data_IF_275019326843
#
_entry.id   IF_275019326843
#
_cell.length_a   1.000
_cell.length_b   1.000
_cell.length_c   1.000
_cell.angle_alpha   90.00
_cell.angle_beta   90.00
_cell.angle_gamma   90.00
#
_symmetry.space_group_name_H-M   'P 1'
#
loop_
_entity.id
_entity.type
_entity.pdbx_description
1 polymer ?
#
# COMPACT_ATOMS: atom_id res chain seq x y z
N UNK A 1 1.02 19.32 -12.95
CA UNK A 1 1.35 19.21 -11.97
C UNK A 1 2.63 17.84 -12.13
N UNK A 2 4.50 17.84 -12.10
CA UNK A 2 4.92 16.95 -11.96
C UNK A 2 4.58 15.92 -11.43
N UNK A 3 4.05 14.86 -12.02
CA UNK A 3 4.06 13.61 -11.16
C UNK A 3 5.41 13.12 -10.43
N UNK A 4 6.77 13.35 -10.95
CA UNK A 4 7.65 13.07 -10.30
C UNK A 4 7.85 13.58 -9.13
N UNK A 5 7.48 14.14 -8.46
CA UNK A 5 7.68 15.04 -7.50
C UNK A 5 7.09 13.60 -5.84
N UNK A 6 5.90 12.97 -6.34
CA UNK A 6 5.57 11.56 -5.62
C UNK A 6 6.50 10.58 -5.72
N UNK A 7 7.43 10.86 -5.96
CA UNK A 7 8.07 9.50 -6.37
C UNK A 7 9.88 10.35 -5.73
N UNK A 8 9.77 9.85 -4.37
CA UNK A 8 11.12 10.11 -3.66
C UNK A 8 12.72 10.53 -4.29
N UNK A 9 12.43 9.81 -5.72
CA UNK A 9 13.60 10.41 -6.76
C UNK A 9 13.37 10.61 -8.43
N UNK A 10 13.53 11.71 -8.46
CA UNK A 10 12.93 12.65 -9.55
C UNK A 10 13.82 12.03 -10.95
N UNK A 11 14.97 11.65 -10.90
CA UNK A 11 16.14 11.15 -11.91
C UNK A 11 15.80 9.93 -12.23
N UNK A 12 15.44 8.98 -11.38
CA UNK A 12 15.08 7.82 -11.63
C UNK A 12 13.75 7.71 -12.45
N UNK A 13 12.62 8.24 -12.07
CA UNK A 13 11.84 8.38 -12.78
C UNK A 13 11.71 8.95 -13.75
N UNK A 14 12.33 9.76 -14.12
CA UNK A 14 12.44 10.87 -15.09
C UNK A 14 13.48 10.41 -15.93
N UNK A 15 14.41 9.83 -16.22
CA UNK A 15 15.54 9.00 -17.15
C UNK A 15 15.34 7.73 -16.61
N UNK A 16 15.90 7.37 -15.58
CA UNK A 16 16.55 5.99 -16.02
C UNK A 16 15.04 4.86 -16.16
N UNK A 17 13.99 5.27 -15.73
CA UNK A 17 12.83 4.41 -15.87
C UNK A 17 12.29 4.10 -17.45
N UNK A 18 12.51 5.42 -17.99
CA UNK A 18 12.29 5.51 -18.93
C UNK A 18 12.96 4.31 -20.51
N UNK A 19 14.73 5.02 -20.08
CA UNK A 19 15.34 4.44 -20.89
C UNK A 19 15.58 2.80 -20.46
N UNK A 20 14.95 2.69 -19.34
CA UNK A 20 15.06 0.78 -19.21
C UNK A 20 13.88 0.61 -19.85
N UNK A 21 12.74 1.20 -19.81
CA UNK A 21 11.28 0.55 -20.48
C UNK A 21 11.35 0.41 -22.06
N UNK A 22 12.49 1.54 -22.53
CA UNK A 22 12.30 1.16 -24.21
C UNK A 22 12.69 -0.17 -24.25
N UNK A 23 13.83 -0.70 -23.49
CA UNK A 23 14.26 -1.60 -23.46
C UNK A 23 13.81 -3.29 -23.33
N UNK A 24 12.64 -2.95 -22.18
CA UNK A 24 11.91 -3.57 -21.56
C UNK A 24 10.40 -3.54 -22.18
N UNK A 25 9.58 -4.67 -22.99
CA UNK A 25 9.00 -4.30 -23.56
C UNK A 25 6.98 -4.27 -22.22
N UNK A 26 7.51 -5.24 -21.31
CA UNK A 26 6.55 -5.32 -20.35
C UNK A 26 6.70 -4.02 -19.54
N UNK A 27 7.72 -3.33 -19.24
CA UNK A 27 8.17 -2.77 -18.12
C UNK A 27 7.27 -1.17 -18.90
N UNK A 28 7.67 -1.03 -19.97
CA UNK A 28 7.25 0.25 -20.91
C UNK A 28 5.32 -0.20 -21.09
N UNK A 29 4.69 -1.23 -20.76
CA UNK A 29 3.39 -1.06 -20.58
C UNK A 29 3.01 -0.64 -19.47
N UNK A 30 3.30 -1.14 -18.79
CA UNK A 30 3.35 -0.54 -16.83
C UNK A 30 3.61 1.15 -16.95
N UNK A 31 4.57 1.80 -17.28
CA UNK A 31 4.46 3.19 -17.51
C UNK A 31 3.80 3.88 -18.16
N UNK A 32 2.92 3.16 -19.38
CA UNK A 32 2.10 3.52 -19.85
C UNK A 32 0.95 3.47 -19.42
N UNK A 33 0.84 2.55 -18.91
CA UNK A 33 -0.61 1.88 -17.67
C UNK A 33 -0.77 3.30 -16.61
N UNK A 34 0.53 3.95 -15.61
CA UNK A 34 0.40 4.18 -14.95
C UNK A 34 0.43 5.72 -15.22
N UNK A 35 0.68 5.98 -16.43
CA UNK A 35 0.43 7.31 -17.25
C UNK A 35 -0.81 7.52 -18.04
N UNK A 36 -1.74 6.69 -18.08
CA UNK A 36 -3.28 6.69 -18.81
C UNK A 36 -4.11 6.91 -17.17
N UNK A 37 -3.92 6.15 -16.44
CA UNK A 37 -4.22 6.71 -14.73
C UNK A 37 -4.03 7.81 -14.42
N UNK A 38 -3.02 8.09 -14.44
CA UNK A 38 -2.56 9.96 -14.16
C UNK A 38 -3.32 11.00 -15.50
N UNK A 39 -3.83 10.15 -16.53
CA UNK A 39 -4.42 10.81 -17.22
C UNK A 39 -6.00 10.89 -17.39
N UNK A 40 -6.39 9.80 -16.64
CA UNK A 40 -7.71 9.81 -16.67
C UNK A 40 -8.02 10.36 -15.18
N UNK A 41 -7.26 11.06 -14.37
CA UNK A 41 -7.38 11.75 -13.04
C UNK A 41 -7.07 13.61 -13.66
N UNK A 42 -6.43 13.72 -14.66
CA UNK A 42 -6.29 15.12 -15.04
C UNK A 42 -7.15 15.37 -16.37
N UNK A 43 -7.79 14.62 -16.93
CA UNK A 43 -9.07 14.88 -17.93
C UNK A 43 -10.07 13.55 -17.39
N UNK A 44 -11.19 14.50 -16.19
CA UNK A 44 -12.14 13.76 -16.00
C UNK A 44 -13.37 13.11 -16.92
N UNK A 45 -13.61 14.03 -17.69
CA UNK A 45 -14.18 13.96 -19.24
C UNK A 45 -13.93 12.76 -20.37
N UNK A 46 -12.68 12.51 -19.55
CA UNK A 46 -12.31 10.93 -20.71
C UNK A 46 -11.57 9.91 -19.91
N UNK A 47 -11.85 10.08 -18.57
CA UNK A 47 -11.14 9.01 -17.46
C UNK A 47 -11.47 7.52 -18.21
N UNK A 48 -12.98 7.66 -18.26
CA UNK A 48 -12.92 6.23 -18.93
C UNK A 48 -12.02 5.54 -19.97
N UNK A 49 -11.84 6.80 -20.72
CA UNK A 49 -11.09 6.07 -22.15
C UNK A 49 -9.72 5.31 -21.52
N UNK A 50 -9.36 6.24 -20.41
CA UNK A 50 -7.60 6.39 -20.15
C UNK A 50 -8.00 4.97 -19.29
N UNK A 51 -8.73 4.96 -18.32
CA UNK A 51 -8.79 3.80 -17.75
C UNK A 51 -8.86 2.45 -18.36
N UNK A 52 -9.61 2.48 -19.23
CA UNK A 52 -9.46 1.53 -20.44
C UNK A 52 -7.57 0.92 -20.81
N UNK A 53 -7.48 1.91 -21.13
CA UNK A 53 -6.26 2.16 -22.22
C UNK A 53 -5.08 1.35 -20.26
N UNK A 54 -5.19 2.18 -19.42
CA UNK A 54 -4.38 1.36 -18.30
C UNK A 54 -4.22 -0.55 -18.53
N UNK A 55 -5.78 -0.02 -18.14
CA UNK A 55 -6.21 -1.87 -18.41
C UNK A 55 -5.88 -2.92 -19.17
N UNK A 56 -5.35 -2.33 -20.41
CA UNK A 56 -5.40 -2.91 -21.40
C UNK A 56 -3.71 -3.28 -21.85
N UNK A 57 -3.11 -2.13 -21.21
CA UNK A 57 -1.34 -1.88 -21.14
C UNK A 57 -1.38 -3.34 -19.46
N UNK A 58 -1.81 -2.40 -18.73
CA UNK A 58 -1.83 -3.94 -17.23
C UNK A 58 -1.88 -5.20 -17.60
N UNK A 59 -2.41 -5.60 -18.31
CA UNK A 59 -3.31 -7.41 -19.13
C UNK A 59 -1.98 -7.46 -19.91
N UNK A 60 -0.98 -6.47 -20.55
CA UNK A 60 -0.01 -6.66 -21.16
C UNK A 60 1.43 -6.88 -20.74
N UNK A 61 1.40 -6.33 -19.26
CA UNK A 61 2.62 -5.65 -18.91
C UNK A 61 2.82 -6.63 -17.59
N UNK A 62 1.79 -7.24 -16.93
CA UNK A 62 2.30 -7.82 -15.34
C UNK A 62 2.54 -8.91 -15.82
N UNK A 63 2.09 -9.80 -16.60
CA UNK A 63 2.41 -11.59 -16.53
C UNK A 63 3.77 -11.66 -17.28
N UNK A 64 4.30 -11.18 -18.07
CA UNK A 64 5.65 -11.29 -18.35
C UNK A 64 6.57 -10.92 -16.89
N UNK A 65 6.21 -9.54 -16.26
CA UNK A 65 6.93 -9.47 -14.83
C UNK A 65 6.39 -10.80 -13.60
N UNK A 66 5.39 -10.84 -13.88
CA UNK A 66 5.16 -11.75 -12.88
C UNK A 66 6.09 -13.18 -13.40
N UNK A 67 6.07 -13.95 -14.15
CA UNK A 67 7.24 -15.07 -14.44
C UNK A 67 8.72 -14.70 -14.16
N UNK A 68 8.80 -13.29 -14.21
CA UNK A 68 10.72 -13.21 -13.81
C UNK A 68 10.79 -13.46 -12.28
N UNK A 69 9.40 -13.47 -11.36
CA UNK A 69 9.81 -13.66 -9.86
C UNK A 69 10.26 -15.23 -9.45
N UNK A 70 10.32 -16.11 -10.67
CA UNK A 70 10.10 -17.43 -10.49
C UNK A 70 11.77 -18.10 -10.97
N UNK A 71 12.78 -16.58 -11.37
CA UNK A 71 14.44 -16.75 -11.49
C UNK A 71 14.63 -15.70 -11.46
N UNK A 72 14.87 -15.06 -9.99
CA UNK A 72 15.28 -13.54 -9.56
C UNK A 72 16.66 -13.76 -9.78
N UNK A 73 17.41 -12.64 -10.19
CA UNK A 73 18.72 -12.85 -10.79
C UNK A 73 19.37 -10.99 -10.32
N UNK A 74 20.42 -10.90 -10.41
CA UNK A 74 21.18 -9.60 -10.24
C UNK A 74 20.25 -8.62 -11.62
N UNK A 75 20.08 -9.19 -12.19
CA UNK A 75 19.86 -8.65 -14.03
C UNK A 75 18.29 -8.33 -14.28
N UNK A 76 17.58 -8.78 -13.40
CA UNK A 76 16.16 -8.46 -13.43
C UNK A 76 15.19 -8.43 -12.92
N UNK A 77 16.30 -8.39 -11.68
CA UNK A 77 15.82 -7.31 -10.04
C UNK A 77 15.65 -5.65 -10.01
N UNK A 78 16.45 -5.14 -10.70
CA UNK A 78 16.09 -3.73 -10.81
C UNK A 78 14.68 -3.77 -11.53
N UNK A 79 13.86 -4.09 -12.85
CA UNK A 79 12.91 -4.80 -13.34
C UNK A 79 11.95 -4.98 -12.58
N UNK A 80 12.26 -5.67 -11.92
CA UNK A 80 11.27 -6.38 -11.06
C UNK A 80 10.60 -5.20 -10.07
N UNK A 81 11.68 -4.52 -9.30
CA UNK A 81 11.41 -3.48 -8.30
C UNK A 81 11.03 -2.50 -9.06
N UNK A 82 10.98 -2.08 -9.52
CA UNK A 82 10.53 -0.66 -10.77
C UNK A 82 8.80 -1.37 -11.03
N UNK A 83 9.07 -2.58 -11.75
CA UNK A 83 7.24 -2.87 -12.49
C UNK A 83 6.68 -2.66 -10.76
N UNK A 84 6.82 -3.88 -9.93
CA UNK A 84 6.47 -3.97 -8.64
C UNK A 84 5.87 -2.75 -8.00
N UNK A 85 6.43 -1.53 -7.90
CA UNK A 85 6.34 -0.43 -7.75
C UNK A 85 5.21 0.21 -8.67
N UNK A 86 5.22 0.19 -10.24
CA UNK A 86 4.32 0.66 -11.10
C UNK A 86 3.18 -0.03 -10.68
N UNK A 87 2.76 -1.55 -10.86
CA UNK A 87 2.12 -2.06 -10.75
C UNK A 87 1.15 -1.46 -9.35
N UNK A 88 2.05 -1.18 -8.29
CA UNK A 88 1.25 -1.33 -6.92
C UNK A 88 0.94 0.39 -6.79
N UNK A 89 1.30 1.35 -7.44
CA UNK A 89 0.58 2.49 -7.24
C UNK A 89 -0.14 2.85 -8.17
N UNK A 90 -0.20 2.29 -9.65
CA UNK A 90 -1.61 1.84 -10.32
C UNK A 90 -2.69 1.24 -10.03
N UNK A 91 -2.29 0.17 -8.99
CA UNK A 91 -3.49 -0.22 -8.27
C UNK A 91 -4.34 0.91 -7.74
N UNK A 92 -3.38 1.79 -6.03
CA UNK A 92 -3.93 2.71 -5.77
C UNK A 92 -4.48 4.20 -6.60
N UNK A 93 -4.02 4.18 -7.53
CA UNK A 93 -4.13 4.97 -8.74
C UNK A 93 -5.45 4.71 -9.14
N UNK A 94 -6.48 3.67 -9.28
CA UNK A 94 -7.59 3.36 -9.71
C UNK A 94 -8.74 3.94 -8.09
N UNK A 95 -9.61 3.91 -8.44
CA UNK A 95 -10.93 3.77 -7.44
C UNK A 95 -11.12 2.18 -7.34
N UNK A 96 -11.42 2.01 -5.90
CA UNK A 96 -11.52 0.84 -5.71
C UNK A 96 -13.19 0.38 -5.93
N UNK A 97 -13.07 -0.96 -6.25
CA UNK A 97 -14.00 -1.27 -6.83
C UNK A 97 -14.95 -2.26 -5.89
N UNK A 98 -16.89 -2.08 -6.27
CA UNK A 98 -17.18 -2.81 -4.88
C UNK A 98 -16.77 -4.22 -4.47
N UNK A 99 -16.78 -4.44 -3.26
CA UNK A 99 -16.52 -5.78 -2.61
C UNK A 99 -14.56 -5.75 -2.71
N UNK A 100 -13.81 -4.62 -2.68
CA UNK A 100 -12.22 -4.72 -2.80
C UNK A 100 -12.29 -4.04 -1.17
N UNK A 101 -11.19 -5.19 -0.71
CA UNK A 101 -10.72 -4.91 0.61
C UNK A 101 -9.19 -4.42 0.51
N UNK A 102 -8.51 -3.72 -0.59
CA UNK A 102 -7.46 -3.78 -0.58
C UNK A 102 -6.61 -5.33 -0.83
N UNK A 103 -6.62 -5.45 -0.02
CA UNK A 103 -5.92 -7.08 0.01
C UNK A 103 -6.30 -8.28 -0.86
N UNK A 104 -7.49 -7.94 -0.87
CA UNK A 104 -8.57 -8.95 -1.27
C UNK A 104 -9.72 -8.49 -2.08
N UNK A 105 -9.94 -9.38 -3.62
CA UNK A 105 -10.36 -8.74 -4.76
C UNK A 105 -11.13 -10.30 -4.59
N UNK A 106 -12.51 -10.11 -5.12
CA UNK A 106 -13.60 -11.40 -5.40
C UNK A 106 -13.36 -12.40 -4.47
N UNK A 107 -12.97 -12.39 -3.20
CA UNK A 107 -12.40 -13.56 -2.55
C UNK A 107 -11.05 -14.13 -2.66
N UNK A 108 -10.29 -13.45 -3.79
CA UNK A 108 -8.97 -14.17 -3.82
C UNK A 108 -7.75 -13.03 -3.42
N UNK A 109 -6.35 -13.21 -3.17
CA UNK A 109 -5.86 -12.49 -3.06
C UNK A 109 -5.19 -12.02 -4.02
N UNK A 110 -5.14 -10.20 -4.04
CA UNK A 110 -4.43 -9.43 -5.43
C UNK A 110 -2.96 -9.50 -5.83
N UNK A 111 -2.98 -9.48 -7.02
CA UNK A 111 -2.05 -9.84 -7.80
C UNK A 111 -0.24 -9.81 -7.36
N UNK A 112 -0.43 -8.14 -7.29
CA UNK A 112 0.46 -6.95 -6.39
C UNK A 112 1.25 -7.36 -5.02
N UNK A 113 0.38 -8.10 -3.95
CA UNK A 113 0.96 -8.30 -2.89
C UNK A 113 1.99 -9.58 -3.70
N UNK A 114 1.85 -10.79 -4.28
CA UNK A 114 2.70 -11.46 -4.63
C UNK A 114 4.17 -10.44 -5.48
N UNK A 115 3.95 -9.87 -6.29
CA UNK A 115 5.16 -8.66 -6.88
C UNK A 115 5.61 -8.09 -5.50
N UNK A 116 4.97 -7.91 -4.36
CA UNK A 116 5.88 -6.94 -3.82
C UNK A 116 6.45 -8.37 -1.98
N UNK A 117 5.97 -9.19 -2.61
CA UNK A 117 6.65 -10.44 -1.93
C UNK A 117 8.28 -10.50 -2.62
N UNK A 118 7.60 -10.46 -3.98
CA UNK A 118 9.12 -11.04 -4.86
C UNK A 118 9.77 -10.06 -4.71
N UNK A 119 9.56 -8.91 -4.24
CA UNK A 119 10.32 -7.43 -4.10
C UNK A 119 11.63 -7.66 -2.72
N UNK A 120 10.54 -7.99 -1.98
CA UNK A 120 10.96 -8.28 -0.50
C UNK A 120 11.83 -9.09 -0.45
N UNK A 121 11.88 -10.20 -1.33
CA UNK A 121 12.88 -11.47 -1.32
C UNK A 121 14.14 -11.14 -2.06
N UNK A 122 13.93 -10.51 -3.14
CA UNK A 122 15.04 -9.78 -3.38
C UNK A 122 16.34 -8.70 -3.12
N UNK A 123 15.24 -7.83 -2.40
CA UNK A 123 16.05 -6.71 -0.94
C UNK A 123 16.34 -7.92 -0.30
N UNK A 124 15.89 -9.04 0.33
CA UNK A 124 16.42 -10.06 1.47
C UNK A 124 17.67 -10.49 1.13
N UNK A 125 17.43 -11.23 -0.12
CA UNK A 125 18.73 -12.21 -0.55
C UNK A 125 19.57 -10.86 -1.52
N UNK A 126 19.81 -10.20 -2.15
CA UNK A 126 21.11 -9.26 -2.71
C UNK A 126 21.13 -8.00 -2.12
N UNK A 127 20.50 -7.44 -1.09
CA UNK A 127 20.87 -6.28 -0.40
C UNK A 127 19.97 -5.30 -1.80
N UNK A 128 19.35 -4.03 -0.93
CA UNK A 128 19.17 -2.30 -1.55
C UNK A 128 19.88 -2.35 -2.39
N UNK A 129 21.32 -2.03 -1.82
CA UNK A 129 22.64 -1.63 -3.01
C UNK A 129 23.01 -2.55 -4.27
N UNK A 130 22.48 -3.57 -3.93
CA UNK A 130 22.94 -4.37 -5.28
C UNK A 130 21.62 -4.26 -6.49
N UNK A 131 20.58 -4.15 -5.88
CA UNK A 131 19.41 -3.65 -6.83
C UNK A 131 19.59 -2.18 -7.50
N UNK A 132 20.20 -1.23 -6.84
CA UNK A 132 20.16 0.46 -7.15
C UNK A 132 21.05 0.23 -8.12
N UNK A 133 22.38 -0.30 -7.79
CA UNK A 133 23.85 -0.02 -8.16
C UNK A 133 23.80 -0.12 -9.88
N UNK A 134 23.29 -0.65 -10.43
CA UNK A 134 23.22 -1.02 -12.07
C UNK A 134 21.87 0.78 -12.49
N UNK A 135 20.95 1.13 -11.44
CA UNK A 135 20.29 2.46 -11.55
C UNK A 135 20.97 3.64 -11.60
N UNK A 136 22.23 3.43 -10.96
CA UNK A 136 22.78 4.62 -10.43
C UNK A 136 22.57 4.73 -8.54
N UNK A 137 23.81 4.70 -8.21
CA UNK A 137 23.88 4.48 -6.44
C UNK A 137 23.02 5.33 -6.02
N UNK A 138 21.56 4.76 -5.89
CA UNK A 138 20.14 5.24 -5.43
C UNK A 138 20.52 4.59 -4.19
N UNK A 139 20.75 3.87 -3.80
CA UNK A 139 20.37 2.94 -2.22
C UNK A 139 20.61 4.02 -0.73
N UNK A 140 21.31 4.88 -1.08
CA UNK A 140 21.26 5.62 0.12
C UNK A 140 20.43 6.48 -0.14
N UNK A 141 19.81 6.92 -1.08
CA UNK A 141 18.36 7.99 -1.41
C UNK A 141 17.45 6.88 -1.02
N UNK A 142 17.03 5.50 -1.14
CA UNK A 142 15.96 4.60 -0.76
C UNK A 142 15.79 4.70 0.72
N UNK A 143 16.98 4.64 1.53
CA UNK A 143 16.94 4.64 2.97
C UNK A 143 17.06 6.08 3.35
N UNK A 144 16.74 7.17 2.69
CA UNK A 144 16.89 8.47 3.46
C UNK A 144 15.33 9.31 3.57
N UNK A 145 14.88 8.63 2.72
CA UNK A 145 13.52 9.05 3.09
C UNK A 145 13.05 10.49 2.95
N UNK A 146 13.47 11.72 2.10
CA UNK A 146 13.51 13.17 2.29
C UNK A 146 12.40 12.93 1.67
N UNK A 147 10.72 13.14 2.47
CA UNK A 147 9.58 13.42 2.31
C UNK A 147 9.34 14.66 3.21
N UNK A 148 10.22 15.38 3.67
CA UNK A 148 10.35 16.34 4.34
C UNK A 148 9.18 17.52 4.15
N UNK A 149 8.93 17.67 2.77
CA UNK A 149 7.74 18.46 2.49
C UNK A 149 6.10 18.16 2.50
N UNK A 150 6.05 16.74 3.27
CA UNK A 150 4.67 16.52 3.37
C UNK A 150 4.14 16.92 4.92
N UNK A 151 4.69 17.65 5.56
CA UNK A 151 4.29 17.77 6.65
C UNK A 151 2.97 18.34 7.17
N UNK A 152 1.60 17.68 7.41
CA UNK A 152 0.39 17.86 7.36
C UNK A 152 0.62 18.22 9.09
N UNK A 153 -0.52 19.46 9.13
CA UNK A 153 -0.79 19.72 10.76
C UNK A 153 -1.93 18.47 11.09
N UNK A 154 -1.26 17.63 11.26
CA UNK A 154 -2.82 16.67 12.08
C UNK A 154 -2.38 16.53 13.13
N UNK A 155 -3.23 16.31 13.81
CA UNK A 155 -3.37 16.15 15.39
C UNK A 155 -3.13 14.55 15.79
N UNK A 156 -2.78 14.34 17.08
CA UNK A 156 -1.94 13.37 17.24
C UNK A 156 -2.62 12.34 16.82
N UNK A 157 -2.52 10.54 16.40
CA UNK A 157 -3.17 9.87 16.52
C UNK A 157 -3.13 9.15 17.69
N UNK A 158 -3.93 8.73 18.69
CA UNK A 158 -4.07 8.37 20.32
C UNK A 158 -4.41 7.00 19.56
N UNK A 159 -3.54 5.88 19.18
CA UNK A 159 -4.06 4.35 18.88
C UNK A 159 -4.03 3.63 20.12
N UNK A 160 -3.09 3.48 20.88
CA UNK A 160 -2.22 2.31 21.79
C UNK A 160 -3.90 1.56 22.57
N UNK A 161 -4.85 2.61 23.33
CA UNK A 161 -5.85 2.10 23.94
C UNK A 161 -6.65 1.10 23.32
N UNK A 162 -7.26 1.62 22.12
CA UNK A 162 -7.31 0.92 20.72
C UNK A 162 -7.00 -0.14 20.73
N UNK A 163 -5.46 -0.67 20.45
CA UNK A 163 -4.95 -1.43 19.77
C UNK A 163 -4.55 -2.43 21.70
N UNK A 164 -4.54 -2.18 22.78
CA UNK A 164 -5.19 -3.05 24.03
C UNK A 164 -6.55 -3.98 23.82
N UNK A 165 -7.35 -3.04 23.44
CA UNK A 165 -8.95 -3.16 23.52
C UNK A 165 -8.91 -4.92 21.92
N UNK A 166 -7.95 -4.60 21.15
CA UNK A 166 -7.79 -5.45 20.16
C UNK A 166 -7.32 -6.30 20.82
N UNK A 167 -6.21 -6.26 20.99
CA UNK A 167 -5.22 -7.72 21.71
C UNK A 167 -6.45 -8.52 23.12
N UNK A 168 -7.51 -7.89 23.56
CA UNK A 168 -8.56 -8.75 24.11
C UNK A 168 -9.33 -9.48 22.90
N UNK A 169 -9.76 -8.86 22.03
CA UNK A 169 -10.98 -9.34 21.00
C UNK A 169 -10.21 -10.53 20.52
N UNK A 170 -8.80 -10.33 20.24
CA UNK A 170 -7.65 -11.70 19.59
C UNK A 170 -7.06 -12.32 20.49
N UNK A 171 -7.54 -12.08 21.91
CA UNK A 171 -7.37 -13.42 23.26
C UNK A 171 -9.39 -13.88 22.93
N UNK A 172 -9.98 -13.72 22.65
CA UNK A 172 -11.40 -14.55 22.35
C UNK A 172 -11.33 -15.18 21.28
N UNK A 173 -10.62 -14.84 20.31
CA UNK A 173 -10.42 -15.65 18.84
C UNK A 173 -10.52 -17.03 19.48
N UNK A 174 -10.66 -17.87 17.97
CA UNK A 174 -10.72 -19.41 18.36
C UNK A 174 -8.94 -19.27 18.09
N UNK A 175 -8.45 -20.73 19.31
CA UNK A 175 -7.51 -20.80 19.67
C UNK A 175 -6.85 -20.82 18.29
N UNK A 176 -6.86 -21.37 17.37
CA UNK A 176 -6.20 -21.99 15.98
C UNK A 176 -5.92 -20.98 15.07
N UNK A 177 -6.74 -19.71 15.49
CA UNK A 177 -6.36 -18.00 14.43
C UNK A 177 -6.05 -17.29 15.48
N UNK A 178 -5.66 -17.54 16.81
CA UNK A 178 -5.14 -16.40 17.91
C UNK A 178 -3.65 -16.11 17.52
N UNK A 179 -2.92 -17.03 17.35
CA UNK A 179 -1.41 -16.70 17.03
C UNK A 179 -1.23 -15.99 16.08
N UNK A 180 -1.91 -16.36 14.94
CA UNK A 180 -1.78 -15.52 13.56
C UNK A 180 -2.48 -13.81 13.71
N UNK A 181 -3.50 -13.72 14.48
CA UNK A 181 -3.97 -12.69 14.52
C UNK A 181 -3.04 -11.73 15.92
N UNK A 182 -2.45 -12.71 16.81
CA UNK A 182 -1.93 -11.97 17.58
C UNK A 182 -0.35 -11.14 17.26
N UNK A 183 0.46 -11.87 16.61
CA UNK A 183 1.49 -11.66 15.57
C UNK A 183 1.21 -10.12 14.52
N UNK A 184 0.23 -10.27 13.58
CA UNK A 184 -0.17 -9.34 13.05
C UNK A 184 -0.67 -8.06 13.63
N UNK A 185 -1.07 -8.06 14.52
CA UNK A 185 -1.03 -7.16 15.64
C UNK A 185 -0.16 -6.49 16.25
N UNK A 186 0.82 -7.06 16.58
CA UNK A 186 2.39 -6.94 16.90
C UNK A 186 2.75 -6.03 15.95
N UNK A 187 2.68 -6.57 14.71
CA UNK A 187 3.54 -5.81 13.26
C UNK A 187 2.51 -4.54 13.17
N UNK A 188 1.54 -4.49 13.29
CA UNK A 188 0.21 -3.19 13.25
C UNK A 188 0.78 -2.11 14.16
N UNK A 189 0.96 -2.87 15.34
CA UNK A 189 1.57 -1.87 16.75
C UNK A 189 2.73 -1.41 16.09
N UNK A 190 3.48 -2.43 15.57
CA UNK A 190 5.09 -1.90 15.00
C UNK A 190 5.05 -0.49 14.25
N UNK A 191 4.06 -0.37 12.69
CA UNK A 191 4.01 0.01 12.21
C UNK A 191 3.20 1.56 12.90
N UNK A 192 2.12 1.52 13.69
CA UNK A 192 1.76 2.98 13.99
C UNK A 192 2.67 3.36 15.44
N UNK A 193 3.88 2.81 15.91
CA UNK A 193 4.54 3.64 16.63
C UNK A 193 5.64 3.82 15.81
N UNK A 194 6.09 3.32 14.61
CA UNK A 194 6.50 3.76 13.97
C UNK A 194 6.30 5.40 12.85
N UNK A 195 4.93 4.91 12.45
CA UNK A 195 4.06 6.59 11.99
C UNK A 195 3.89 7.67 13.07
N UNK A 196 3.11 7.29 14.04
CA UNK A 196 2.82 8.08 14.50
C UNK A 196 3.09 8.38 16.28
N UNK A 197 4.12 6.95 16.31
CA UNK A 197 4.49 7.61 17.59
C UNK A 197 3.98 7.07 18.76
N UNK A 198 4.05 7.52 20.02
CA UNK A 198 2.98 6.68 21.18
C UNK A 198 2.48 8.36 21.86
N UNK A 199 1.89 8.06 23.03
CA UNK A 199 1.09 8.96 23.49
C UNK A 199 2.19 10.41 24.01
N UNK A 200 3.13 9.74 24.70
CA UNK A 200 4.41 10.27 24.85
C UNK A 200 5.06 10.85 23.95
N UNK A 201 5.60 10.30 22.99
CA UNK A 201 6.25 10.55 21.64
C UNK A 201 5.73 11.07 20.64
N UNK A 202 4.40 11.44 20.59
CA UNK A 202 3.74 11.70 18.82
C UNK A 202 4.44 12.35 17.92
N UNK A 203 4.66 11.57 16.90
CA UNK A 203 4.83 12.52 15.68
C UNK A 203 3.46 13.29 14.81
N UNK A 204 4.35 14.33 14.23
CA UNK A 204 4.04 14.60 12.72
C UNK A 204 4.37 13.79 11.78
N UNK A 205 3.40 14.06 10.64
CA UNK A 205 3.36 13.48 9.89
C UNK A 205 4.69 13.62 8.69
N UNK A 206 5.32 12.66 8.66
CA UNK A 206 6.82 12.73 8.18
C UNK A 206 6.99 12.34 6.73
N UNK A 207 7.97 11.87 6.37
CA UNK A 207 8.21 11.28 4.67
C UNK A 207 8.31 9.60 5.11
N UNK A 208 8.76 9.13 6.53
CA UNK A 208 9.19 8.18 6.89
C UNK A 208 7.45 7.41 7.16
N UNK A 209 6.49 7.92 6.92
CA UNK A 209 5.10 7.41 7.29
C UNK A 209 4.64 6.21 5.85
N UNK A 210 5.32 6.94 4.74
CA UNK A 210 5.24 6.00 3.82
C UNK A 210 6.02 4.75 3.87
N UNK A 211 7.10 4.25 4.44
CA UNK A 211 7.62 3.33 4.55
C UNK A 211 7.32 2.12 6.07
N UNK A 212 6.64 2.97 6.88
CA UNK A 212 6.39 2.74 8.33
C UNK A 212 4.97 1.55 7.86
N UNK A 213 4.23 2.39 6.51
CA UNK A 213 2.38 2.02 6.44
C UNK A 213 2.90 0.90 5.57
N UNK A 214 3.25 0.93 4.53
CA UNK A 214 3.78 0.21 3.58
C UNK A 214 4.45 -1.03 3.71
N UNK A 215 5.66 -1.12 4.63
CA UNK A 215 6.11 -2.18 5.46
C UNK A 215 5.31 -3.41 6.15
N UNK A 216 4.14 -2.85 6.77
CA UNK A 216 2.99 -3.45 7.24
C UNK A 216 2.38 -4.55 6.37
N UNK A 217 1.87 -4.14 5.01
CA UNK A 217 1.30 -4.85 3.87
C UNK A 217 2.74 -5.45 3.14
N UNK A 218 3.74 -5.39 3.23
CA UNK A 218 4.87 -6.36 2.95
C UNK A 218 5.16 -7.62 3.86
N UNK A 219 5.46 -7.16 5.03
CA UNK A 219 4.96 -8.24 6.18
C UNK A 219 3.91 -8.95 6.47
N UNK A 220 2.64 -9.27 5.97
CA UNK A 220 1.71 -9.87 5.76
C UNK A 220 1.48 -11.74 6.01
N UNK A 221 1.44 -12.17 6.53
CA UNK A 221 1.49 -13.37 6.49
C UNK A 221 0.57 -14.52 5.69
N UNK A 222 0.22 -15.16 5.07
CA UNK A 222 -0.10 -16.14 4.45
C UNK A 222 -1.29 -16.67 5.44
N UNK A 223 -1.31 -16.87 6.45
CA UNK A 223 -2.52 -17.25 7.37
C UNK A 223 -3.56 -16.14 7.73
N UNK A 224 -3.17 -15.38 7.66
CA UNK A 224 -3.35 -13.73 7.89
C UNK A 224 -3.98 -13.41 6.60
N UNK A 225 -4.17 -13.56 5.60
CA UNK A 225 -4.65 -13.48 4.13
C UNK A 225 -5.96 -14.13 4.03
N UNK A 226 -5.38 -15.78 4.56
CA UNK A 226 -6.35 -16.63 3.99
C UNK A 226 -7.53 -16.62 5.23
N UNK A 227 -7.38 -15.87 6.64
CA UNK A 227 -8.67 -15.44 7.39
C UNK A 227 -9.27 -14.60 6.24
N UNK A 228 -8.60 -13.12 6.21
CA UNK A 228 -9.43 -12.47 5.35
C UNK A 228 -10.40 -12.73 4.20
N UNK A 229 -9.85 -13.74 3.33
CA UNK A 229 -10.32 -14.52 2.73
C UNK A 229 -11.50 -15.18 3.18
N UNK A 230 -11.34 -15.93 4.08
CA UNK A 230 -12.37 -16.60 4.58
C UNK A 230 -13.66 -15.31 5.47
N UNK A 231 -12.99 -14.12 5.38
CA UNK A 231 -14.11 -12.97 5.98
C UNK A 231 -13.99 -13.46 7.45
N UNK A 232 -13.28 -13.77 8.21
CA UNK A 232 -12.98 -13.51 10.16
C UNK A 232 -13.22 -12.29 10.15
N UNK A 233 -14.05 -12.30 11.15
CA UNK A 233 -14.48 -11.38 11.74
C UNK A 233 -13.44 -10.24 12.43
N UNK A 234 -12.40 -10.69 13.10
CA UNK A 234 -11.05 -10.37 14.05
C UNK A 234 -10.34 -9.93 12.82
N UNK A 235 -10.26 -10.75 11.72
CA UNK A 235 -8.91 -10.23 10.67
C UNK A 235 -9.50 -9.16 9.96
N UNK A 236 -10.86 -8.64 9.86
CA UNK A 236 -11.62 -7.97 8.94
C UNK A 236 -11.61 -6.28 10.21
N UNK A 237 -11.35 -7.19 11.33
CA UNK A 237 -11.15 -5.52 12.19
C UNK A 237 -9.71 -5.08 12.15
N UNK A 238 -8.54 -5.71 11.98
CA UNK A 238 -7.57 -5.63 12.37
C UNK A 238 -7.15 -4.71 10.85
N UNK A 239 -8.08 -5.37 9.62
CA UNK A 239 -7.79 -4.52 8.61
C UNK A 239 -8.33 -3.28 8.74
N UNK A 240 -9.43 -3.31 9.26
CA UNK A 240 -9.93 -1.51 9.42
C UNK A 240 -9.44 -0.87 10.38
N UNK A 241 -8.72 -1.79 11.28
CA UNK A 241 -7.31 -0.61 11.95
C UNK A 241 -6.35 0.03 11.08
N UNK A 242 -5.82 -0.48 10.60
CA UNK A 242 -4.68 -0.85 9.48
C UNK A 242 -5.19 0.83 8.44
N UNK A 243 -6.41 0.85 8.44
CA UNK A 243 -7.07 2.00 7.55
C UNK A 243 -6.75 3.36 7.97
N UNK A 244 -6.57 3.66 9.11
CA UNK A 244 -6.15 4.74 9.46
C UNK A 244 -4.61 5.32 9.50
N UNK A 245 -3.96 4.06 9.04
CA UNK A 245 -2.33 4.04 8.79
C UNK A 245 -2.23 4.30 7.48
N UNK A 246 -3.08 3.53 6.77
CA UNK A 246 -3.31 3.67 5.06
C UNK A 246 -3.86 5.32 4.53
N UNK A 247 -4.71 5.76 5.54
CA UNK A 247 -4.90 7.71 5.40
C UNK A 247 -3.78 8.20 5.34
N UNK A 248 -3.09 7.80 6.27
CA UNK A 248 -1.74 8.95 6.47
C UNK A 248 -0.91 9.23 5.34
N UNK A 249 -1.11 8.40 4.48
CA UNK A 249 0.09 7.71 3.58
C UNK A 249 -1.26 8.22 1.60
N UNK A 250 -2.04 8.39 1.92
CA UNK A 250 -3.21 8.95 0.81
C UNK A 250 -3.06 10.32 0.34
N UNK A 251 -1.92 10.91 0.02
CA UNK A 251 -1.22 12.32 -0.15
C UNK A 251 -1.09 12.09 -1.55
N UNK A 252 -1.79 12.45 -2.20
CA UNK A 252 -1.91 12.87 -3.55
C UNK A 252 -3.09 12.92 -4.57
N UNK A 253 -3.35 13.13 -5.62
CA UNK A 253 -4.11 13.00 -6.71
C UNK A 253 -4.56 11.19 -6.70
N UNK A 254 -3.53 10.26 -6.61
CA UNK A 254 -3.30 8.75 -6.26
C UNK A 254 -3.82 7.78 -5.08
N UNK A 255 -4.32 7.05 -4.69
CA UNK A 255 -4.87 6.28 -3.91
C UNK A 255 -5.95 7.12 -2.83
N UNK A 256 -6.51 8.03 -3.17
CA UNK A 256 -7.29 8.64 -2.82
C UNK A 256 -8.84 8.08 -1.91
N UNK A 257 -9.33 7.53 -0.95
CA UNK A 257 -10.71 7.04 -0.93
C UNK A 257 -10.55 5.49 -0.76
N UNK A 258 -9.66 4.88 -0.63
CA UNK A 258 -9.35 3.94 -0.26
C UNK A 258 -9.37 3.27 0.65
N UNK A 259 -8.98 3.73 2.04
CA UNK A 259 -9.24 3.77 3.05
C UNK A 259 -11.16 4.06 3.64
N UNK A 260 -11.40 4.67 3.31
CA UNK A 260 -12.96 4.80 3.65
C UNK A 260 -13.44 3.84 2.77
N UNK A 261 -13.28 3.40 1.55
CA UNK A 261 -13.84 2.20 1.02
C UNK A 261 -13.77 1.20 1.43
N UNK A 262 -12.57 0.48 2.04
CA UNK A 262 -12.50 -0.66 2.68
C UNK A 262 -13.16 -0.53 4.03
N UNK A 263 -13.18 0.76 4.57
CA UNK A 263 -14.14 1.06 6.11
C UNK A 263 -15.90 0.30 5.74
N UNK A 264 -16.16 0.58 4.48
CA UNK A 264 -17.62 0.68 4.21
C UNK A 264 -17.39 -0.60 3.84
N UNK A 265 -16.92 -1.16 2.73
CA UNK A 265 -17.01 -2.72 3.05
C UNK A 265 -17.34 -3.90 3.99
N UNK A 266 -15.99 -3.53 5.25
CA UNK A 266 -16.05 -3.93 5.84
C UNK A 266 -17.19 -3.97 6.74
N UNK A 267 -17.34 -2.76 7.33
CA UNK A 267 -18.79 -2.63 7.85
C UNK A 267 -20.26 -3.96 6.83
N UNK A 268 -20.40 -3.13 5.99
CA UNK A 268 -20.89 -4.65 5.06
C UNK A 268 -21.01 -6.08 5.03
N UNK A 269 -19.66 -6.44 5.93
CA UNK A 269 -19.81 -7.53 6.40
C UNK A 269 -19.65 -8.22 7.77
N UNK A 270 -19.36 -7.61 8.49
CA UNK A 270 -19.81 -7.56 9.86
C UNK A 270 -21.14 -7.61 10.82
N UNK A 271 -21.08 -8.35 11.73
CA UNK A 271 -22.29 -8.78 12.50
C UNK A 271 -22.67 -7.33 13.36
N UNK A 272 -23.76 -7.01 13.53
CA UNK A 272 -24.66 -5.34 14.13
C UNK A 272 -23.40 -5.46 15.99
N UNK A 273 -23.15 -6.19 16.07
CA UNK A 273 -22.77 -6.45 17.53
C UNK A 273 -20.85 -6.14 17.40
N UNK A 274 -20.45 -6.47 16.06
CA UNK A 274 -18.73 -6.20 15.98
C UNK A 274 -18.64 -5.02 15.31
N UNK A 275 -19.88 -3.96 14.58
CA UNK A 275 -19.76 -2.71 14.33
C UNK A 275 -19.24 -1.45 15.01
N UNK A 276 -19.04 -1.40 16.35
CA UNK A 276 -18.99 -0.75 17.56
C UNK A 276 -17.38 -1.07 17.14
N UNK A 277 -16.48 -1.33 17.03
CA UNK A 277 -14.66 -2.27 16.51
C UNK A 277 -14.69 -1.18 15.62
N UNK A 278 -15.43 -0.42 14.76
CA UNK A 278 -15.32 0.32 13.54
C UNK A 278 -15.51 1.67 13.83
N UNK A 279 -16.04 2.35 15.38
CA UNK A 279 -16.05 3.45 15.67
C UNK A 279 -14.91 4.40 15.13
N UNK A 280 -13.84 3.75 15.63
CA UNK A 280 -12.95 4.46 16.18
C UNK A 280 -12.08 4.95 14.36
N UNK A 281 -11.70 3.63 13.92
CA UNK A 281 -10.97 4.08 12.27
C UNK A 281 -12.21 4.78 11.80
N UNK A 282 -13.07 4.33 11.85
CA UNK A 282 -14.00 5.25 10.70
C UNK A 282 -13.70 7.35 11.01
N UNK A 283 -13.73 7.22 12.50
CA UNK A 283 -13.64 8.93 13.01
C UNK A 283 -12.28 9.22 12.72
N UNK A 284 -11.54 8.58 12.83
CA UNK A 284 -9.83 8.84 12.49
C UNK A 284 -10.12 9.24 10.62
N UNK A 285 -10.54 8.76 9.59
CA UNK A 285 -10.89 8.50 8.32
C UNK A 285 -10.97 10.00 7.95
N UNK A 286 -12.81 10.41 8.47
CA UNK A 286 -13.38 11.22 8.22
C UNK A 286 -13.06 12.52 8.74
N UNK A 287 -12.39 12.10 9.77
CA UNK A 287 -10.92 13.59 10.32
C UNK A 287 -10.51 14.51 9.58
N UNK A 288 -9.84 13.35 8.71
CA UNK A 288 -8.67 13.89 7.66
C UNK A 288 -9.37 14.21 6.57
N UNK A 289 -10.50 14.13 6.40
CA UNK A 289 -11.62 14.28 5.34
C UNK A 289 -11.84 15.83 4.85
N UNK A 290 -12.18 16.07 6.29
CA UNK A 290 -12.53 17.82 7.28
C UNK A 290 -11.25 18.75 6.86
N UNK A 291 -10.15 18.32 6.60
CA UNK A 291 -8.70 18.93 7.01
C UNK A 291 -7.91 18.90 6.16
N UNK A 292 -8.36 18.15 5.01
CA UNK A 292 -8.31 17.73 3.62
C UNK A 292 -8.74 19.02 2.42
N UNK A 293 -9.92 19.80 3.09
CA UNK A 293 -10.59 21.05 2.45
C UNK A 293 -10.58 20.90 0.89
N UNK A 294 -11.93 19.75 0.73
CA UNK A 294 -12.92 19.69 -0.54
C UNK A 294 -13.86 19.38 -0.09
#
# INVERSE_FOLDING_TARGET
MNSSQYFGYPKLWQEKVPQMAFRVPSLLHLVLAFSALHMALMRPDEAHRYERLADAHHALGVPPVTRLIRDINKENAPILFIASNLICISTFARRPAPGHLLIIAEGSEVPWLNLFRGVRFVIETMGVEAIFRPLGSMGACFQAGNYSHLQCDTKPVLWEAHFESLSSLVSESEPSEQETYRYELESLSTCFSAAFGTVETARKMDGSHFKSVTRWLYDLHDDYITCLQGKQTTALIILAHFMVALRSIEHGPFGRGWSWHVLKEIKGLLDIQDISWLTWPIEQVKEWDHLSGH
#
